data_IF_463305945323
#
_entry.id   IF_463305945323
#
_cell.length_a   1.000
_cell.length_b   1.000
_cell.length_c   1.000
_cell.angle_alpha   90.00
_cell.angle_beta   90.00
_cell.angle_gamma   90.00
#
_symmetry.space_group_name_H-M   'P 1'
#
loop_
_entity.id
_entity.type
_entity.pdbx_description
1 polymer ?
#
# COMPACT_ATOMS: atom_id res chain seq x y z
N UNK A 1 -15.41 -17.74 -4.62
CA UNK A 1 -13.46 -16.72 -4.33
C UNK A 1 -14.01 -14.98 -4.79
N UNK A 2 -14.39 -14.27 -4.18
CA UNK A 2 -14.84 -12.65 -4.65
C UNK A 2 -14.09 -12.51 -5.81
N UNK A 3 -14.34 -11.06 -6.34
CA UNK A 3 -13.55 -10.18 -7.32
C UNK A 3 -12.48 -9.66 -6.19
N UNK A 4 -11.47 -8.94 -6.97
CA UNK A 4 -10.47 -8.61 -6.00
C UNK A 4 -11.23 -6.89 -6.16
N UNK A 5 -11.01 -5.76 -5.16
CA UNK A 5 -10.88 -4.51 -5.19
C UNK A 5 -9.78 -4.13 -6.13
N UNK A 6 -10.57 -2.33 -6.27
CA UNK A 6 -9.33 -1.60 -6.89
C UNK A 6 -8.30 -1.98 -6.15
N UNK A 7 -6.92 -1.15 -6.68
CA UNK A 7 -5.88 -0.93 -5.90
C UNK A 7 -5.69 0.12 -4.72
N UNK A 8 -4.94 -0.12 -4.14
CA UNK A 8 -5.04 0.46 -2.70
C UNK A 8 -4.51 2.12 -2.85
N UNK A 9 -3.72 1.87 -3.92
CA UNK A 9 -3.25 4.01 -4.40
C UNK A 9 -3.90 3.99 -5.35
N UNK A 10 -3.59 4.95 -5.71
CA UNK A 10 -3.95 5.93 -7.18
C UNK A 10 -3.05 5.98 -7.77
N UNK A 11 -1.93 5.82 -7.71
CA UNK A 11 -0.38 5.70 -8.76
C UNK A 11 0.65 4.82 -7.70
N UNK A 12 1.59 3.99 -8.54
CA UNK A 12 3.04 3.50 -8.20
C UNK A 12 2.40 1.76 -7.42
N UNK A 13 3.22 1.17 -6.51
CA UNK A 13 2.75 0.22 -6.60
C UNK A 13 1.82 -0.05 -5.21
N UNK A 14 1.00 -1.00 -5.05
CA UNK A 14 0.15 -1.06 -4.27
C UNK A 14 -0.85 -2.06 -4.39
N UNK A 15 -1.41 -2.34 -3.29
CA UNK A 15 -2.83 -3.99 -3.25
C UNK A 15 -3.81 -4.20 -3.34
N UNK A 16 -4.04 -5.47 -4.08
CA UNK A 16 -5.78 -5.22 -3.85
C UNK A 16 -5.89 -6.58 -3.30
N UNK A 17 -6.97 -6.82 -2.62
CA UNK A 17 -7.64 -7.62 -1.96
C UNK A 17 -8.93 -7.92 -2.24
N UNK A 18 -9.23 -9.48 -1.40
CA UNK A 18 -10.75 -10.16 -2.01
C UNK A 18 -10.92 -10.72 -0.96
N UNK A 19 -12.53 -11.05 -0.80
CA UNK A 19 -12.88 -12.09 0.04
C UNK A 19 -12.69 -13.43 -0.33
N UNK A 20 -12.66 -14.56 0.37
CA UNK A 20 -12.24 -15.95 0.09
C UNK A 20 -12.98 -16.46 1.61
N UNK A 21 -14.48 -17.51 0.60
CA UNK A 21 -15.36 -17.93 1.47
C UNK A 21 -14.88 -19.49 1.42
N UNK A 22 -15.34 -20.36 2.57
CA UNK A 22 -15.41 -21.69 2.24
C UNK A 22 -16.59 -21.83 1.88
N UNK A 23 -17.29 -22.81 0.87
CA UNK A 23 -18.47 -23.08 -0.04
C UNK A 23 -18.44 -24.59 -0.08
N UNK A 24 -19.20 -24.99 -0.58
CA UNK A 24 -19.80 -26.33 -0.83
C UNK A 24 -21.04 -26.31 -1.41
N UNK A 25 -21.26 -26.78 -3.05
CA UNK A 25 -22.52 -26.75 -3.35
C UNK A 25 -23.06 -28.25 -2.80
N UNK A 26 -24.46 -28.22 -2.58
CA UNK A 26 -24.94 -29.50 -2.62
C UNK A 26 -25.45 -29.77 -3.45
N UNK A 27 -26.05 -30.77 -3.60
CA UNK A 27 -27.10 -31.83 -4.58
C UNK A 27 -28.35 -31.26 -5.08
N UNK A 28 -29.03 -30.14 -4.36
CA UNK A 28 -29.71 -29.37 -4.68
C UNK A 28 -29.51 -28.29 -5.56
N UNK A 29 -28.42 -28.37 -5.78
CA UNK A 29 -27.55 -26.87 -6.93
C UNK A 29 -27.39 -25.70 -5.16
N UNK A 30 -27.83 -25.08 -4.42
CA UNK A 30 -27.88 -24.40 -3.32
C UNK A 30 -25.91 -24.68 -2.81
N UNK A 31 -25.89 -23.31 -2.44
CA UNK A 31 -24.51 -23.18 -2.05
C UNK A 31 -24.08 -22.65 -0.40
N UNK A 32 -23.91 -24.05 0.30
CA UNK A 32 -23.61 -23.71 1.81
C UNK A 32 -22.16 -23.28 2.37
N UNK A 33 -22.02 -21.74 2.38
CA UNK A 33 -20.68 -21.17 3.29
C UNK A 33 -20.68 -21.91 4.92
N UNK A 34 -19.29 -22.01 5.07
CA UNK A 34 -19.24 -22.45 6.22
C UNK A 34 -18.34 -21.44 6.96
N UNK A 35 -18.74 -21.05 8.59
CA UNK A 35 -17.85 -20.43 9.42
C UNK A 35 -17.96 -20.57 10.84
N UNK A 36 -16.82 -21.22 11.40
CA UNK A 36 -15.17 -21.30 11.22
C UNK A 36 -14.71 -22.09 9.72
N UNK A 37 -14.56 -21.93 9.12
CA UNK A 37 -14.25 -22.68 7.71
C UNK A 37 -13.43 -24.02 7.64
N UNK A 38 -13.70 -24.76 8.63
CA UNK A 38 -13.01 -26.09 9.19
C UNK A 38 -13.32 -27.36 7.78
N UNK A 39 -14.13 -27.62 7.08
CA UNK A 39 -14.37 -27.85 5.83
C UNK A 39 -13.30 -27.82 4.69
N UNK A 40 -13.14 -26.60 5.12
CA UNK A 40 -11.50 -26.13 3.83
C UNK A 40 -10.68 -26.04 4.03
N UNK A 41 -10.28 -26.55 5.58
CA UNK A 41 -8.73 -26.86 6.64
C UNK A 41 -7.92 -27.65 5.32
N UNK A 42 -8.02 -28.59 4.87
CA UNK A 42 -7.35 -29.03 3.88
C UNK A 42 -6.81 -28.83 2.31
N UNK A 43 -7.62 -27.82 1.86
CA UNK A 43 -7.88 -26.67 1.42
C UNK A 43 -6.93 -25.79 0.95
N UNK A 44 -5.58 -25.24 -0.05
CA UNK A 44 -5.07 -24.32 0.41
C UNK A 44 -6.18 -23.07 0.18
N UNK A 45 -5.76 -22.16 0.90
CA UNK A 45 -6.81 -20.79 0.93
C UNK A 45 -6.14 -19.78 0.35
N UNK A 46 -7.19 -19.75 -1.09
CA UNK A 46 -6.37 -18.44 -1.98
C UNK A 46 -6.16 -17.35 -1.46
N UNK A 47 -4.99 -17.04 -2.30
CA UNK A 47 -4.41 -15.95 -1.80
C UNK A 47 -5.41 -14.09 -1.56
N UNK A 48 -5.44 -13.60 -0.24
CA UNK A 48 -6.51 -12.74 -0.24
C UNK A 48 -6.16 -11.22 -0.48
N UNK A 49 -4.84 -11.08 -0.84
CA UNK A 49 -4.28 -9.77 -1.26
C UNK A 49 -3.22 -10.32 -2.34
N UNK A 50 -3.32 -9.59 -3.31
CA UNK A 50 -1.99 -8.93 -4.74
C UNK A 50 -1.91 -7.79 -4.92
N UNK A 51 -0.76 -7.85 -5.40
CA UNK A 51 0.25 -6.83 -5.78
C UNK A 51 -0.35 -5.83 -7.20
N UNK A 52 -0.81 -4.46 -7.21
CA UNK A 52 -0.84 -4.05 -7.87
C UNK A 52 0.29 -2.92 -8.47
N UNK A 53 0.58 -2.20 -10.38
CA UNK A 53 1.37 -1.19 -9.80
C UNK A 53 0.22 -0.35 -11.23
N UNK A 54 -0.05 1.20 -10.58
CA UNK A 54 -0.56 2.13 -11.56
C UNK A 54 0.50 2.92 -12.14
N UNK A 55 1.36 2.68 -12.43
CA UNK A 55 2.16 3.78 -13.00
C UNK A 55 3.09 5.18 -11.99
N UNK A 56 3.92 6.11 -12.79
CA UNK A 56 4.56 6.85 -11.93
C UNK A 56 3.48 7.87 -10.97
N UNK A 57 3.78 8.62 -9.69
CA UNK A 57 3.17 9.31 -9.29
C UNK A 57 3.15 10.69 -9.38
N UNK A 58 3.93 11.01 -11.03
CA UNK A 58 4.24 11.90 -11.88
C UNK A 58 3.38 12.89 -12.34
N UNK A 59 2.31 11.81 -12.97
CA UNK A 59 0.62 12.54 -13.19
C UNK A 59 0.12 13.36 -12.74
N UNK A 60 -0.32 13.44 -11.59
CA UNK A 60 -0.48 15.01 -10.67
C UNK A 60 0.00 16.06 -10.77
N UNK A 61 1.51 16.32 -10.93
CA UNK A 61 2.30 16.94 -11.18
C UNK A 61 2.04 17.80 -12.81
N UNK A 62 1.78 16.99 -14.01
CA UNK A 62 1.04 18.01 -15.52
C UNK A 62 -0.69 18.88 -15.12
N UNK A 63 -1.05 18.41 -14.31
CA UNK A 63 -2.05 20.11 -13.94
C UNK A 63 -1.67 20.93 -13.24
N UNK A 64 -0.57 21.27 -12.85
CA UNK A 64 -0.34 22.63 -12.00
C UNK A 64 1.70 22.81 -12.70
N UNK A 65 1.75 22.50 -14.42
CA UNK A 65 2.53 23.02 -14.84
C UNK A 65 2.40 23.73 -15.77
N UNK A 66 1.24 25.39 -15.58
CA UNK A 66 1.39 26.03 -16.69
C UNK A 66 1.54 27.40 -15.91
N UNK A 67 2.53 27.52 -14.84
CA UNK A 67 2.75 28.98 -14.46
C UNK A 67 4.67 28.73 -14.52
N UNK A 68 5.64 29.55 -15.36
CA UNK A 68 6.70 29.51 -15.04
C UNK A 68 7.22 31.38 -14.34
N UNK A 69 7.25 30.77 -12.92
CA UNK A 69 7.56 31.91 -11.84
C UNK A 69 7.66 32.00 -10.90
N UNK A 70 8.24 30.40 -10.42
CA UNK A 70 8.63 30.51 -9.28
C UNK A 70 10.17 30.06 -8.99
N UNK A 71 10.70 30.14 -7.72
CA UNK A 71 12.15 29.59 -7.95
C UNK A 71 12.06 27.97 -8.06
N UNK A 72 13.00 27.85 -8.09
CA UNK A 72 12.80 26.35 -8.40
C UNK A 72 13.89 25.54 -7.28
N UNK A 73 13.79 25.33 -6.06
CA UNK A 73 14.35 24.48 -5.39
C UNK A 73 14.98 23.43 -5.86
N UNK A 74 16.17 23.19 -6.00
CA UNK A 74 16.92 22.26 -6.44
C UNK A 74 16.62 20.57 -6.01
N UNK A 75 16.02 20.08 -7.39
CA UNK A 75 15.48 18.71 -7.22
C UNK A 75 16.11 17.63 -6.08
N UNK A 76 15.47 18.00 -5.13
CA UNK A 76 15.46 17.03 -3.41
C UNK A 76 15.77 15.59 -4.25
N UNK A 77 16.73 15.24 -3.40
CA UNK A 77 17.44 13.72 -3.70
C UNK A 77 16.45 12.95 -3.67
N UNK A 78 16.01 11.82 -4.08
CA UNK A 78 15.20 10.69 -3.94
C UNK A 78 15.52 10.05 -2.58
N UNK A 79 14.73 10.01 -1.43
CA UNK A 79 15.20 9.00 -0.17
C UNK A 79 14.57 8.04 0.09
N UNK A 80 15.32 6.93 -0.18
CA UNK A 80 15.28 5.33 -0.27
C UNK A 80 15.91 4.49 1.20
N UNK A 81 14.74 4.00 2.20
CA UNK A 81 15.03 3.78 3.28
C UNK A 81 15.66 2.38 3.18
N UNK A 82 16.99 2.36 3.46
CA UNK A 82 17.96 0.81 3.37
C UNK A 82 18.06 -0.08 4.45
N UNK A 83 17.70 1.04 5.90
CA UNK A 83 17.57 -0.01 7.37
C UNK A 83 16.01 -0.40 7.02
N UNK A 84 16.24 -1.66 7.86
CA UNK A 84 14.82 -1.78 8.11
C UNK A 84 14.74 -1.64 9.22
N UNK A 85 15.71 -2.01 10.17
CA UNK A 85 15.13 -1.09 11.58
C UNK A 85 14.48 -0.04 11.78
N UNK A 86 15.05 1.14 11.20
CA UNK A 86 14.38 2.42 11.51
C UNK A 86 13.02 2.84 10.95
N UNK A 87 12.08 2.18 11.95
CA UNK A 87 10.57 2.44 12.28
C UNK A 87 10.13 3.48 11.84
N UNK A 88 10.88 4.40 12.64
CA UNK A 88 10.64 6.07 12.62
C UNK A 88 11.48 7.26 11.54
N UNK A 89 11.28 7.71 10.87
CA UNK A 89 11.82 8.23 10.15
C UNK A 89 11.52 10.10 9.85
N UNK A 90 12.31 10.90 9.56
CA UNK A 90 11.80 12.52 10.14
C UNK A 90 12.51 12.66 8.31
N UNK A 91 11.61 13.01 7.41
CA UNK A 91 11.55 13.44 6.11
C UNK A 91 11.24 15.19 5.96
N UNK A 92 12.39 15.99 5.03
CA UNK A 92 11.65 17.26 4.40
C UNK A 92 11.04 17.30 3.13
N UNK A 93 10.27 18.46 2.90
CA UNK A 93 9.13 18.22 2.03
C UNK A 93 10.54 18.47 0.47
N UNK A 94 10.18 17.25 -0.74
CA UNK A 94 10.89 17.72 -1.80
C UNK A 94 11.13 15.90 -1.97
N UNK A 95 11.31 15.92 -3.35
CA UNK A 95 11.95 14.43 -4.37
C UNK A 95 10.65 13.87 -3.99
N UNK A 96 11.02 12.59 -4.09
CA UNK A 96 10.65 10.98 -3.98
C UNK A 96 10.75 10.37 -2.31
N UNK A 97 10.40 9.62 -2.01
CA UNK A 97 10.85 8.73 -0.85
C UNK A 97 10.09 7.14 -0.55
N UNK A 98 11.20 6.33 -0.51
CA UNK A 98 10.93 4.79 -1.23
C UNK A 98 10.65 4.19 0.36
N UNK A 99 9.94 3.67 0.99
CA UNK A 99 9.84 3.60 2.06
C UNK A 99 9.34 1.95 3.00
N UNK A 100 9.79 1.73 3.58
CA UNK A 100 8.78 0.19 4.04
C UNK A 100 7.71 0.34 4.78
N UNK A 101 6.55 -0.37 4.61
CA UNK A 101 5.11 -0.71 5.43
C UNK A 101 5.30 -0.89 6.96
N UNK A 102 5.03 -0.37 7.44
CA UNK A 102 5.01 -0.38 9.36
C UNK A 102 5.98 0.97 9.69
N UNK A 103 6.89 1.67 9.21
CA UNK A 103 7.38 2.83 9.45
C UNK A 103 6.63 3.94 9.76
N UNK A 104 6.72 4.61 10.66
CA UNK A 104 6.21 6.01 11.21
C UNK A 104 6.68 7.22 10.78
N UNK A 105 6.27 8.42 9.80
CA UNK A 105 7.10 9.13 9.35
C UNK A 105 6.31 10.42 9.97
N UNK A 106 7.53 11.55 9.63
CA UNK A 106 7.43 13.18 10.04
C UNK A 106 7.82 13.81 9.37
N UNK A 107 6.99 14.70 8.37
CA UNK A 107 7.40 15.49 7.26
C UNK A 107 7.25 16.41 7.42
N UNK A 108 8.58 17.31 7.33
CA UNK A 108 8.26 18.80 7.69
C UNK A 108 8.38 19.75 6.57
N UNK A 109 7.77 20.61 6.47
CA UNK A 109 7.46 21.87 5.79
C UNK A 109 8.42 22.74 5.81
N UNK A 110 9.27 23.08 4.38
CA UNK A 110 10.84 23.59 4.54
C UNK A 110 10.44 25.35 4.93
N UNK A 111 9.36 25.79 6.17
CA UNK A 111 9.10 26.96 6.21
C UNK A 111 10.17 27.82 8.07
N UNK A 112 10.35 29.01 7.37
CA UNK A 112 10.87 29.78 8.93
C UNK A 112 10.37 30.73 9.15
N UNK A 113 10.16 30.68 10.42
CA UNK A 113 9.31 32.22 11.21
C UNK A 113 7.71 31.99 10.78
N UNK A 114 7.21 31.07 10.36
CA UNK A 114 6.02 31.21 10.23
C UNK A 114 4.90 30.49 11.16
N UNK A 115 4.09 31.08 11.13
CA UNK A 115 2.56 30.08 11.93
C UNK A 115 2.33 29.37 11.66
N UNK A 116 2.64 28.08 12.69
CA UNK A 116 2.97 27.01 12.35
C UNK A 116 1.84 25.89 12.46
N UNK A 117 0.16 26.76 12.85
CA UNK A 117 -0.87 26.24 13.29
C UNK A 117 -1.41 26.85 11.91
N UNK A 118 -1.14 27.60 10.89
CA UNK A 118 -1.51 27.99 9.58
C UNK A 118 -0.94 26.88 8.02
N UNK A 119 -0.36 25.81 8.85
CA UNK A 119 0.27 24.87 7.38
C UNK A 119 -0.57 24.25 6.84
N UNK A 120 -0.71 24.12 5.88
CA UNK A 120 -1.84 23.49 5.08
C UNK A 120 -0.83 22.23 4.66
N UNK A 121 -1.81 20.81 4.96
CA UNK A 121 -1.10 19.61 4.07
C UNK A 121 -2.10 19.03 3.11
N UNK A 122 -1.72 18.10 2.20
CA UNK A 122 -2.81 18.06 1.53
C UNK A 122 -2.05 16.31 0.94
N UNK A 123 -3.03 15.58 0.78
CA UNK A 123 -2.99 14.08 0.56
C UNK A 123 -3.47 14.10 -1.38
N UNK A 124 -2.70 13.95 -2.26
CA UNK A 124 -3.22 13.89 -3.86
C UNK A 124 -4.21 15.05 -4.02
N UNK A 125 -3.96 15.95 -3.71
CA UNK A 125 -4.83 17.61 -4.30
C UNK A 125 -5.47 17.65 -2.82
N UNK A 126 -6.06 16.51 -2.05
CA UNK A 126 -6.78 16.64 -1.15
C UNK A 126 -6.60 17.18 0.11
N UNK A 127 -6.84 17.81 0.96
CA UNK A 127 -7.04 18.45 2.26
C UNK A 127 -6.83 17.12 3.40
N UNK A 128 -5.84 16.97 4.22
CA UNK A 128 -5.39 15.91 5.20
C UNK A 128 -6.40 16.08 6.45
N UNK A 129 -7.36 15.61 6.47
CA UNK A 129 -7.99 15.19 7.89
C UNK A 129 -7.32 14.31 9.28
N UNK A 130 -7.06 15.09 10.34
CA UNK A 130 -6.76 14.58 11.54
C UNK A 130 -7.60 13.31 11.89
N UNK A 131 -6.66 11.81 11.72
CA UNK A 131 -7.25 10.76 12.62
C UNK A 131 -5.89 9.60 13.08
N UNK A 132 -6.47 8.48 13.39
CA UNK A 132 -5.54 7.82 14.57
C UNK A 132 -4.19 7.27 13.52
N UNK A 133 -4.27 7.59 12.40
CA UNK A 133 -3.52 6.98 11.06
C UNK A 133 -2.29 8.11 10.75
N UNK A 134 -3.31 9.27 10.48
CA UNK A 134 -2.89 10.28 10.04
C UNK A 134 -2.48 11.89 10.56
N UNK A 135 -2.09 12.18 11.05
CA UNK A 135 -2.06 13.77 12.11
C UNK A 135 -1.28 14.93 11.14
N UNK A 136 -1.49 15.88 11.32
CA UNK A 136 -0.68 17.59 11.26
C UNK A 136 -0.28 17.61 12.55
N UNK A 137 0.46 17.86 13.53
CA UNK A 137 1.03 17.94 14.61
C UNK A 137 1.26 19.86 14.71
N UNK A 138 0.90 20.30 16.28
CA UNK A 138 1.19 21.38 16.31
C UNK A 138 2.10 22.04 16.20
N UNK A 139 2.84 21.72 15.51
CA UNK A 139 4.21 22.20 15.00
C UNK A 139 4.28 22.30 13.38
N UNK A 140 3.23 21.78 13.11
CA UNK A 140 3.31 21.92 11.67
C UNK A 140 3.36 21.31 10.81
N UNK A 141 3.85 20.09 11.17
CA UNK A 141 4.71 18.88 10.80
C UNK A 141 3.62 17.48 10.34
N UNK A 142 3.44 16.56 9.40
CA UNK A 142 2.86 15.61 8.94
C UNK A 142 3.40 14.82 9.83
N UNK A 143 2.20 13.39 10.37
CA UNK A 143 2.83 12.50 10.66
C UNK A 143 1.50 11.41 10.17
N UNK A 144 2.00 9.94 9.87
CA UNK A 144 2.14 9.30 9.42
C UNK A 144 2.01 8.03 9.99
N UNK A 145 1.31 7.55 10.78
CA UNK A 145 1.83 6.23 11.82
C UNK A 145 1.62 4.59 11.08
N UNK A 146 2.30 3.75 11.11
CA UNK A 146 2.81 2.40 10.77
C UNK A 146 2.06 2.67 9.39
N UNK A 147 2.93 3.32 8.32
CA UNK A 147 2.39 3.29 6.84
C UNK A 147 2.33 2.24 6.08
N UNK A 148 1.24 2.41 5.34
CA UNK A 148 0.57 0.99 4.56
C UNK A 148 1.14 1.21 3.13
N UNK A 149 0.72 0.44 2.51
CA UNK A 149 0.77 1.17 0.70
C UNK A 149 -0.23 1.66 0.48
N UNK A 150 -1.69 2.01 0.92
CA UNK A 150 -2.87 2.66 0.51
C UNK A 150 -1.81 4.49 1.41
N UNK A 151 -1.18 4.65 1.97
CA UNK A 151 -0.63 5.85 2.34
C UNK A 151 0.34 6.35 0.86
N UNK A 152 0.53 5.74 0.13
CA UNK A 152 1.27 6.04 -0.85
C UNK A 152 0.44 7.13 -1.84
N UNK A 153 1.26 8.38 -2.27
CA UNK A 153 0.88 9.30 -3.26
C UNK A 153 1.81 10.80 -2.84
N UNK A 154 0.96 11.75 -3.37
CA UNK A 154 1.13 13.18 -3.11
C UNK A 154 1.53 13.52 -2.39
N UNK A 155 2.49 14.38 -1.25
CA UNK A 155 1.88 14.88 -0.22
C UNK A 155 2.37 16.35 -0.33
N UNK A 156 1.48 17.69 0.09
CA UNK A 156 1.90 18.72 -0.43
C UNK A 156 1.89 19.52 1.08
N UNK A 157 2.99 20.42 1.21
CA UNK A 157 2.43 21.42 2.67
C UNK A 157 2.35 22.94 1.71
N UNK A 158 1.24 23.78 2.05
CA UNK A 158 1.52 24.77 1.48
C UNK A 158 1.21 26.05 3.44
N UNK A 159 2.05 26.71 3.07
CA UNK A 159 2.39 27.91 4.05
C UNK A 159 3.29 29.22 3.67
N UNK A 160 1.89 30.40 3.40
CA UNK A 160 2.60 31.25 3.34
C UNK A 160 3.80 32.35 2.29
N UNK A 161 2.76 31.25 1.24
CA UNK A 161 3.84 31.52 -0.24
C UNK A 161 4.93 30.22 -0.46
N UNK A 162 5.24 29.30 0.48
CA UNK A 162 5.75 28.19 0.08
C UNK A 162 4.69 26.99 -0.28
N UNK A 163 5.41 27.11 -1.27
CA UNK A 163 4.71 24.91 -1.65
C UNK A 163 5.68 24.18 -1.68
N UNK A 164 5.29 23.17 -1.58
CA UNK A 164 6.42 21.70 -1.95
C UNK A 164 5.93 20.53 -1.23
N UNK A 165 6.04 19.61 -2.37
CA UNK A 165 5.78 18.34 -2.59
C UNK A 165 6.70 17.37 -2.10
N UNK A 166 6.14 16.20 -1.47
CA UNK A 166 7.10 15.10 -1.72
C UNK A 166 6.03 13.77 -2.74
N UNK A 167 6.69 13.19 -3.19
CA UNK A 167 6.29 11.55 -3.34
C UNK A 167 6.49 10.47 -2.39
N UNK A 168 5.18 9.82 -1.80
CA UNK A 168 6.01 8.57 -0.99
C UNK A 168 5.69 7.39 -1.83
N UNK A 169 6.27 6.23 -1.50
CA UNK A 169 5.86 5.55 -2.10
C UNK A 169 6.73 4.08 -0.78
N UNK A 170 6.05 2.83 -1.16
CA UNK A 170 5.94 1.83 -0.25
C UNK A 170 6.72 0.81 -0.76
N UNK A 171 7.17 0.11 -0.10
CA UNK A 171 7.99 -1.23 0.40
C UNK A 171 7.86 -2.16 0.70
N UNK A 172 7.22 -3.46 0.69
CA UNK A 172 7.75 -4.72 1.57
C UNK A 172 9.23 -5.04 2.57
N UNK A 173 9.37 -5.28 3.68
CA UNK A 173 10.28 -5.85 4.17
C UNK A 173 10.80 -7.11 3.88
N UNK A 174 12.02 -7.12 4.01
CA UNK A 174 12.50 -8.61 2.79
C UNK A 174 12.27 -10.17 3.74
N UNK A 175 12.31 -9.67 5.02
CA UNK A 175 11.26 -10.77 6.27
C UNK A 175 9.90 -11.14 5.62
N UNK A 176 9.07 -10.40 5.03
CA UNK A 176 7.56 -10.39 4.85
C UNK A 176 7.30 -10.90 3.38
N UNK A 177 8.65 -10.77 2.54
CA UNK A 177 8.04 -11.32 1.21
C UNK A 177 8.79 -12.57 1.18
N UNK A 178 10.18 -12.75 1.71
CA UNK A 178 10.34 -14.27 2.33
C UNK A 178 9.26 -15.05 3.17
N UNK A 179 8.57 -14.66 3.65
CA UNK A 179 7.45 -15.15 4.59
C UNK A 179 6.22 -15.40 3.63
N UNK A 180 5.98 -14.61 2.48
CA UNK A 180 4.77 -14.99 1.45
C UNK A 180 5.44 -16.28 0.35
N UNK A 181 7.03 -16.30 -0.30
CA UNK A 181 7.92 -16.87 -0.89
C UNK A 181 7.86 -18.14 -0.23
N UNK A 182 8.10 -18.21 0.79
CA UNK A 182 8.60 -19.63 1.68
C UNK A 182 6.83 -20.41 1.41
N UNK A 183 6.17 -19.57 2.23
CA UNK A 183 3.97 -19.97 1.71
C UNK A 183 4.73 -20.64 0.52
N UNK A 184 4.40 -19.77 -0.48
CA UNK A 184 4.44 -20.15 -1.94
C UNK A 184 5.65 -21.66 -2.44
N UNK A 185 6.09 -21.64 -1.97
CA UNK A 185 7.28 -22.55 -2.18
C UNK A 185 6.95 -23.64 -1.63
N UNK A 186 6.45 -23.55 -0.45
CA UNK A 186 5.82 -24.67 0.31
C UNK A 186 4.73 -25.36 0.07
N UNK A 187 4.11 -24.36 -1.00
CA UNK A 187 2.90 -24.76 -1.49
C UNK A 187 3.46 -25.50 -3.00
N UNK A 188 4.13 -25.15 -3.72
CA UNK A 188 4.67 -25.78 -4.88
C UNK A 188 5.15 -27.19 -4.34
N UNK A 189 5.88 -27.00 -3.56
CA UNK A 189 6.17 -28.78 -2.96
C UNK A 189 5.42 -29.76 -2.32
N UNK A 190 4.03 -28.96 -1.92
CA UNK A 190 3.11 -29.47 -1.65
C UNK A 190 2.03 -30.35 -2.80
N UNK A 191 1.96 -29.21 -3.73
CA UNK A 191 1.39 -29.82 -4.72
C UNK A 191 2.04 -30.88 -5.72
N UNK A 192 3.70 -30.58 -5.52
CA UNK A 192 4.37 -31.37 -6.47
C UNK A 192 4.31 -33.35 -5.46
N UNK A 193 4.15 -32.93 -4.08
CA UNK A 193 4.01 -34.43 -3.59
C UNK A 193 2.87 -34.50 -3.39
N UNK A 194 1.34 -33.61 -3.57
CA UNK A 194 0.45 -34.35 -4.28
C UNK A 194 0.44 -34.80 -6.06
N UNK A 195 1.07 -34.43 -6.65
CA UNK A 195 1.40 -35.08 -7.84
C UNK A 195 1.80 -36.07 -7.47
N UNK A 196 2.19 -36.58 -6.80
CA UNK A 196 2.24 -38.59 -6.65
C UNK A 196 1.22 -38.93 -5.37
N UNK A 197 0.29 -38.74 -5.49
CA UNK A 197 -0.73 -38.70 -5.32
C UNK A 197 -2.10 -38.62 -6.05
N UNK A 198 -2.26 -37.96 -7.06
CA UNK A 198 -3.01 -37.38 -8.07
C UNK A 198 -3.16 -38.80 -9.25
N UNK A 199 -3.75 -39.70 -8.81
CA UNK A 199 -4.47 -40.61 -10.00
C UNK A 199 -5.72 -40.34 -9.05
N UNK A 200 -6.45 -39.83 -9.29
CA UNK A 200 -7.91 -39.17 -9.18
C UNK A 200 -8.28 -38.36 -9.59
N UNK A 201 -8.23 -38.10 -11.23
CA UNK A 201 -9.24 -37.18 -11.48
C UNK A 201 -10.78 -37.74 -11.53
N UNK A 202 -11.48 -36.45 -10.57
CA UNK A 202 -12.88 -36.74 -10.86
C UNK A 202 -13.58 -37.06 -12.25
N UNK A 203 -13.71 -38.09 -12.43
CA UNK A 203 -14.45 -38.30 -13.64
C UNK A 203 -15.84 -37.47 -13.83
N UNK A 204 -16.87 -36.13 -14.20
CA UNK A 204 -18.40 -36.33 -14.81
C UNK A 204 -18.14 -37.59 -15.22
N UNK A 205 -18.90 -38.61 -14.99
CA UNK A 205 -19.83 -39.54 -15.31
C UNK A 205 -20.99 -38.97 -15.67
N UNK A 206 -22.03 -38.55 -17.08
CA UNK A 206 -23.39 -38.32 -16.96
C UNK A 206 -23.77 -39.63 -16.52
N UNK A 207 -25.14 -39.36 -15.89
CA UNK A 207 -26.64 -40.26 -16.02
C UNK A 207 -27.46 -39.44 -16.56
#
# INVERSE_FOLDING_TARGET
>A
IGDWTQCSTSCGPGEQRREVTCEQRVASGDVKQFYPPVQCRHIEKPPTVQLCDLGTCDSISNSVLQDRSEPSYPSAPSFIQHREQNRKLTLNIGGNAKLFVGTSLKVKCPVRNYTKSKIIWTKDGKKITNNAHIKVSSNGALRIFHARMEDAGVYACVAGGVRGNVTLSFKYRDDKVQVQLSNLTLLISMQLSRRKVAKQCCRYSKN
#
